data_IF_750621719226
#
_entry.id   IF_750621719226
#
_cell.length_a   1.000
_cell.length_b   1.000
_cell.length_c   1.000
_cell.angle_alpha   90.00
_cell.angle_beta   90.00
_cell.angle_gamma   90.00
#
_symmetry.space_group_name_H-M   'P 1'
#
loop_
_entity.id
_entity.type
_entity.pdbx_description
1 polymer ?
#
# COMPACT_ATOMS: atom_id res chain seq x y z
N UNK A 1 4.53 17.89 28.03
CA UNK A 1 5.40 16.82 27.11
C UNK A 1 4.29 17.31 25.87
N UNK A 2 5.08 17.81 24.60
CA UNK A 2 4.27 18.17 23.64
C UNK A 2 3.63 16.84 22.55
N UNK A 3 2.28 16.14 22.37
CA UNK A 3 2.11 15.21 21.98
C UNK A 3 2.92 15.16 20.64
N UNK A 4 3.98 13.94 20.27
CA UNK A 4 4.10 13.78 19.13
C UNK A 4 3.27 13.45 17.87
N UNK A 5 3.02 14.01 16.70
CA UNK A 5 2.13 14.21 16.12
C UNK A 5 2.84 12.72 15.24
N UNK A 6 1.57 12.17 15.21
CA UNK A 6 1.59 10.64 14.61
C UNK A 6 2.38 10.69 13.14
N UNK A 7 3.19 9.97 12.21
CA UNK A 7 3.60 9.84 11.01
C UNK A 7 3.09 9.17 10.26
N UNK A 8 2.74 8.59 9.19
CA UNK A 8 2.43 7.64 8.19
C UNK A 8 2.87 7.69 7.13
N UNK A 9 2.89 6.66 6.08
CA UNK A 9 3.08 6.68 4.61
C UNK A 9 2.05 6.51 3.60
N UNK A 10 2.24 7.26 2.52
CA UNK A 10 1.99 7.42 1.37
C UNK A 10 2.47 7.00 -0.42
N UNK A 11 2.41 5.61 -0.21
CA UNK A 11 3.35 4.99 -1.27
C UNK A 11 2.82 4.75 -2.80
N UNK A 12 3.35 4.82 -3.63
CA UNK A 12 2.68 5.04 -4.94
C UNK A 12 3.39 3.80 -5.64
N UNK A 13 4.35 2.68 -4.86
CA UNK A 13 5.11 2.06 -5.72
C UNK A 13 5.78 2.19 -6.54
N UNK A 14 6.81 3.55 -6.85
CA UNK A 14 7.62 3.82 -7.85
C UNK A 14 8.54 2.71 -8.84
N UNK A 15 7.96 2.52 -9.84
CA UNK A 15 9.39 1.98 -10.78
C UNK A 15 10.13 3.04 -11.45
N UNK A 16 11.19 3.32 -10.69
CA UNK A 16 12.95 4.24 -10.95
C UNK A 16 13.37 3.90 -12.35
N UNK A 17 13.64 5.00 -12.78
CA UNK A 17 14.50 4.44 -13.99
C UNK A 17 15.77 3.20 -13.76
N UNK A 18 15.59 2.63 -14.87
CA UNK A 18 16.26 1.16 -14.95
C UNK A 18 16.18 -0.14 -14.06
N UNK A 19 14.63 0.52 -13.46
CA UNK A 19 14.27 -0.44 -12.18
C UNK A 19 12.88 -1.32 -13.76
N UNK A 20 12.25 -2.38 -12.46
CA UNK A 20 11.21 -2.98 -13.04
C UNK A 20 9.89 -2.83 -12.34
N UNK A 21 8.86 -3.67 -12.66
CA UNK A 21 7.42 -3.14 -11.63
C UNK A 21 7.57 -4.13 -10.49
N UNK A 22 8.62 -5.62 -10.70
CA UNK A 22 8.90 -6.49 -9.23
C UNK A 22 9.78 -5.85 -8.51
N UNK A 23 10.81 -4.73 -9.10
CA UNK A 23 11.59 -4.21 -8.41
C UNK A 23 11.00 -3.29 -7.22
N UNK A 24 9.92 -2.62 -7.45
CA UNK A 24 9.07 -1.50 -7.09
C UNK A 24 8.41 -1.95 -6.18
N UNK A 25 7.62 -3.39 -6.57
CA UNK A 25 6.67 -4.02 -5.28
C UNK A 25 7.93 -4.55 -4.49
N UNK A 26 8.97 -5.11 -4.96
CA UNK A 26 10.13 -5.49 -3.77
C UNK A 26 10.34 -4.17 -2.58
N UNK A 27 10.68 -2.96 -3.29
CA UNK A 27 11.18 -2.07 -2.62
C UNK A 27 9.91 -1.07 -1.54
N UNK A 28 8.58 -1.14 -2.28
CA UNK A 28 7.32 -1.06 -1.69
C UNK A 28 7.21 -2.18 -0.13
N UNK A 29 7.34 -3.08 -0.29
CA UNK A 29 7.89 -4.47 0.57
C UNK A 29 8.44 -3.93 1.75
N UNK A 30 9.96 -3.73 1.50
CA UNK A 30 10.98 -3.41 2.41
C UNK A 30 10.54 -1.90 3.03
N UNK A 31 10.39 -1.28 2.58
CA UNK A 31 9.82 0.55 2.52
C UNK A 31 8.56 0.16 3.84
N UNK A 32 7.49 -1.16 4.04
CA UNK A 32 6.64 -0.91 4.77
C UNK A 32 7.04 -1.71 5.70
N UNK A 33 8.15 -2.94 5.46
CA UNK A 33 8.51 -3.21 6.85
C UNK A 33 9.49 -2.08 7.34
N UNK A 34 10.14 -1.26 6.88
CA UNK A 34 11.01 -0.29 8.03
C UNK A 34 10.18 0.70 8.70
N UNK A 35 9.25 1.02 7.75
CA UNK A 35 8.03 1.92 8.74
C UNK A 35 7.07 1.20 9.96
N UNK A 36 7.33 0.29 9.39
CA UNK A 36 6.60 -1.05 10.56
C UNK A 36 7.43 -0.76 11.85
N UNK A 37 8.54 -0.95 11.67
CA UNK A 37 10.04 -1.15 12.20
C UNK A 37 10.08 0.28 13.16
N UNK A 38 9.93 1.35 12.56
CA UNK A 38 10.43 2.76 12.81
C UNK A 38 8.70 3.31 14.30
N UNK A 39 7.83 2.45 13.88
CA UNK A 39 6.60 2.90 14.84
C UNK A 39 5.79 3.88 13.81
N UNK A 40 5.79 3.77 12.48
CA UNK A 40 4.85 4.70 11.70
C UNK A 40 3.66 3.94 11.98
N UNK A 41 2.29 4.99 11.73
CA UNK A 41 1.07 4.35 11.99
C UNK A 41 0.62 3.88 11.04
N UNK A 42 0.57 4.02 9.95
CA UNK A 42 -0.17 3.26 8.68
C UNK A 42 0.65 3.57 7.40
N UNK A 43 0.64 2.55 6.81
CA UNK A 43 1.28 2.84 5.50
C UNK A 43 -0.18 2.52 3.89
N UNK A 44 -0.20 3.65 3.36
CA UNK A 44 -1.35 3.70 2.17
C UNK A 44 -0.43 3.91 0.88
N UNK A 45 -1.60 2.78 0.00
CA UNK A 45 -1.01 2.53 -1.37
C UNK A 45 -2.12 3.31 -2.22
N UNK A 46 -1.33 4.44 -3.38
CA UNK A 46 -2.77 5.08 -4.05
C UNK A 46 -2.52 4.39 -5.49
N UNK A 47 -3.60 4.19 -5.67
CA UNK A 47 -4.88 3.47 -7.31
C UNK A 47 -3.94 4.37 -8.26
N UNK A 48 -3.02 3.51 -9.04
CA UNK A 48 -3.02 4.81 -10.50
C UNK A 48 -2.74 3.28 -11.73
N UNK A 49 -3.49 4.22 -12.77
CA UNK A 49 -3.35 3.16 -14.11
C UNK A 49 -3.00 3.58 -14.98
N UNK A 50 -2.68 3.05 -16.59
CA UNK A 50 -1.84 3.33 -17.43
C UNK A 50 -0.37 4.52 -17.47
N UNK A 51 0.09 4.50 -16.47
CA UNK A 51 1.51 4.92 -15.72
C UNK A 51 2.47 3.90 -15.60
N UNK A 52 3.35 4.22 -16.66
CA UNK A 52 4.63 3.05 -16.59
C UNK A 52 5.31 3.36 -15.59
N UNK A 53 5.44 4.15 -14.99
CA UNK A 53 6.01 4.76 -13.61
C UNK A 53 5.58 4.08 -12.27
N UNK A 54 4.62 3.46 -12.16
CA UNK A 54 3.57 2.94 -11.10
C UNK A 54 3.47 1.62 -11.29
N UNK A 55 4.06 0.60 -9.82
CA UNK A 55 3.50 -0.56 -9.92
C UNK A 55 2.40 -1.12 -9.05
N UNK A 56 1.35 -0.13 -8.10
CA UNK A 56 0.06 -0.06 -7.42
C UNK A 56 -1.34 -0.22 -8.19
N UNK A 57 -1.16 -0.71 -9.25
CA UNK A 57 -2.72 -0.60 -9.83
C UNK A 57 -3.49 -1.79 -9.43
N UNK A 58 -3.22 -2.65 -9.21
CA UNK A 58 -3.69 -3.85 -8.39
C UNK A 58 -3.86 -3.63 -7.07
N UNK A 59 -4.56 -2.25 -6.26
CA UNK A 59 -4.36 -2.15 -5.06
C UNK A 59 -4.58 -3.14 -3.90
N UNK A 60 -5.40 -3.89 -4.13
CA UNK A 60 -5.81 -4.58 -2.65
C UNK A 60 -4.59 -6.10 -2.80
N UNK A 61 -3.74 -6.35 -4.06
CA UNK A 61 -3.16 -7.40 -4.51
C UNK A 61 -1.80 -6.98 -3.46
N UNK A 62 -1.58 -5.86 -3.64
CA UNK A 62 0.29 -5.11 -3.47
C UNK A 62 -0.18 -4.87 -1.67
N UNK A 63 -1.41 -4.59 -1.27
CA UNK A 63 -2.11 -4.76 0.16
C UNK A 63 -1.55 -5.97 0.74
N UNK A 64 -2.06 -7.08 0.75
CA UNK A 64 -2.19 -8.46 1.19
C UNK A 64 -0.57 -8.70 0.91
N UNK A 65 0.09 -8.46 -0.04
CA UNK A 65 1.57 -8.64 0.01
C UNK A 65 2.76 -7.86 1.00
N UNK A 66 2.29 -6.58 1.02
CA UNK A 66 2.96 -5.75 2.00
C UNK A 66 2.32 -6.18 3.68
N UNK A 67 0.84 -6.55 4.03
CA UNK A 67 0.57 -6.71 5.30
C UNK A 67 0.71 -7.84 5.82
N UNK A 68 1.01 -9.18 4.91
CA UNK A 68 1.70 -10.44 5.61
C UNK A 68 3.39 -10.56 5.74
N UNK A 69 3.75 -8.72 5.52
CA UNK A 69 4.82 -8.78 5.41
C UNK A 69 5.48 -7.85 7.27
N UNK A 70 4.33 -7.04 7.50
CA UNK A 70 4.46 -6.63 8.43
C UNK A 70 3.65 -6.92 9.86
N UNK A 71 4.09 -6.57 11.29
CA UNK A 71 3.46 -6.80 12.17
C UNK A 71 2.43 -5.70 13.09
N UNK A 72 2.69 -4.43 12.94
CA UNK A 72 2.04 -3.67 13.45
C UNK A 72 1.39 -2.32 13.00
N UNK A 73 2.17 -2.07 11.53
CA UNK A 73 1.53 -0.93 10.84
C UNK A 73 -0.30 -1.10 10.54
N UNK A 74 -0.70 -0.51 10.21
CA UNK A 74 -2.02 -0.46 9.55
C UNK A 74 -1.68 -0.31 7.80
N UNK A 75 -2.17 -1.16 7.31
CA UNK A 75 -1.83 -1.13 5.69
C UNK A 75 -3.52 -1.09 5.18
N UNK A 76 -3.59 -0.61 4.18
CA UNK A 76 -4.44 0.20 3.57
C UNK A 76 -4.42 1.09 2.05
N UNK A 77 -5.61 1.44 1.61
CA UNK A 77 -5.78 2.42 0.58
C UNK A 77 -5.57 3.90 0.75
N UNK A 78 -4.93 4.98 0.21
CA UNK A 78 -5.05 6.00 0.28
C UNK A 78 -5.13 6.38 -1.54
N UNK A 79 -5.96 6.16 -2.52
CA UNK A 79 -7.26 5.71 -2.07
C UNK A 79 -7.71 4.71 -3.34
N UNK A 80 -8.54 3.90 -3.31
CA UNK A 80 -9.16 3.39 -4.25
C UNK A 80 -9.82 4.46 -5.44
N UNK A 81 -9.67 4.43 -6.52
CA UNK A 81 -10.77 4.80 -7.16
C UNK A 81 -11.84 3.91 -7.44
N UNK A 82 -12.46 4.05 -6.11
CA UNK A 82 -13.98 3.51 -6.18
C UNK A 82 -15.30 3.70 -7.29
N UNK A 83 -14.71 4.94 -8.06
CA UNK A 83 -16.10 5.31 -9.35
C UNK A 83 -15.67 4.53 -10.49
N UNK A 84 -14.67 4.11 -10.07
CA UNK A 84 -13.98 3.07 -11.66
C UNK A 84 -14.55 1.24 -11.30
N UNK A 85 -14.81 0.83 -10.14
CA UNK A 85 -14.95 -0.38 -10.03
C UNK A 85 -16.40 -0.46 -9.32
N UNK A 86 -16.51 -1.67 -9.45
CA UNK A 86 -17.64 -2.21 -8.84
C UNK A 86 -18.04 -2.51 -7.47
N UNK A 87 -18.69 -1.63 -6.50
CA UNK A 87 -18.30 -1.31 -5.00
C UNK A 87 -18.41 -2.91 -4.06
N UNK A 88 -19.27 -3.61 -4.81
CA UNK A 88 -18.96 -5.06 -4.22
C UNK A 88 -17.95 -5.53 -4.55
N UNK A 89 -17.23 -5.76 -5.27
CA UNK A 89 -15.68 -6.19 -5.53
C UNK A 89 -14.67 -5.63 -4.73
N UNK A 90 -15.08 -4.06 -4.46
CA UNK A 90 -14.15 -3.51 -3.40
C UNK A 90 -14.33 -4.03 -2.18
N UNK A 91 -15.84 -3.75 -1.89
CA UNK A 91 -16.08 -4.16 -0.37
C UNK A 91 -15.39 -6.46 -0.09
N UNK A 92 -15.71 -6.85 -1.23
CA UNK A 92 -14.99 -8.18 -1.15
C UNK A 92 -13.72 -8.35 -0.60
N UNK A 93 -12.95 -7.64 -1.77
CA UNK A 93 -11.97 -7.79 -1.64
C UNK A 93 -11.14 -7.31 -0.12
N UNK A 94 -11.43 -6.20 0.11
CA UNK A 94 -10.81 -5.26 1.47
C UNK A 94 -11.95 -6.27 2.95
N UNK A 95 -12.78 -6.70 2.83
CA UNK A 95 -13.42 -7.44 3.60
C UNK A 95 -12.47 -8.66 3.68
N UNK A 96 -11.95 -9.53 2.76
CA UNK A 96 -11.11 -10.67 2.66
C UNK A 96 -9.91 -10.32 3.34
N UNK A 97 -9.42 -9.13 2.86
CA UNK A 97 -8.05 -8.54 3.43
C UNK A 97 -8.33 -8.14 5.33
N UNK A 98 -9.25 -8.01 5.58
CA UNK A 98 -9.37 -8.09 6.77
C UNK A 98 -9.28 -8.86 8.10
N UNK A 99 -9.82 -10.25 7.12
CA UNK A 99 -9.94 -11.50 7.64
C UNK A 99 -8.74 -11.95 7.55
N UNK A 100 -7.26 -11.52 6.95
CA UNK A 100 -6.34 -12.57 6.79
C UNK A 100 -5.09 -12.07 8.02
#
# INVERSE_FOLDING_TARGET
>A
MPSSVPLSVLDLAPITAGSTPADALRNTRELAQLADRCGYTRYWLAEHHNMTGIASAATAVVIGHIAGATRRIRVGAGGIMLPNHAPLVIAEQFGTLESL
#
